data_IF_618679686813
#
_entry.id   IF_618679686813
#
_cell.length_a   1.000
_cell.length_b   1.000
_cell.length_c   1.000
_cell.angle_alpha   90.00
_cell.angle_beta   90.00
_cell.angle_gamma   90.00
#
_symmetry.space_group_name_H-M   'P 1'
#
loop_
_entity.id
_entity.type
_entity.pdbx_description
1 polymer ?
#
# COMPACT_ATOMS: atom_id res chain seq x y z
N UNK A 1 -2.93 -1.78 23.31
CA UNK A 1 -2.37 -2.32 22.31
C UNK A 1 -2.64 -1.58 20.76
N UNK A 2 -3.88 -1.57 20.18
CA UNK A 2 -4.19 -1.52 18.89
C UNK A 2 -5.51 -0.05 18.97
N UNK A 3 -5.09 0.65 19.91
CA UNK A 3 -5.78 1.72 20.38
C UNK A 3 -5.07 3.26 19.54
N UNK A 4 -3.72 2.86 19.70
CA UNK A 4 -2.94 4.02 19.98
C UNK A 4 -2.42 3.58 17.97
N UNK A 5 -3.25 2.74 16.93
CA UNK A 5 -2.40 2.60 15.40
C UNK A 5 -2.63 3.68 14.94
N UNK A 6 -4.49 3.67 15.03
CA UNK A 6 -5.19 4.60 13.97
C UNK A 6 -4.98 6.20 14.21
N UNK A 7 -4.06 6.49 15.73
CA UNK A 7 -3.80 8.31 15.75
C UNK A 7 -2.02 8.18 15.26
N UNK A 8 -1.65 6.83 15.34
CA UNK A 8 -0.35 6.85 14.77
C UNK A 8 -0.04 7.06 13.72
N UNK A 9 -0.98 6.12 12.83
CA UNK A 9 -0.84 6.12 11.31
C UNK A 9 -1.31 7.68 11.22
N UNK A 10 -1.98 8.82 11.53
CA UNK A 10 -1.95 10.29 11.43
C UNK A 10 -1.14 10.76 11.89
N UNK A 11 -0.51 10.40 12.95
CA UNK A 11 0.68 11.41 13.38
C UNK A 11 2.21 11.26 12.58
N UNK A 12 2.35 10.01 11.29
CA UNK A 12 2.79 9.71 10.36
C UNK A 12 2.74 10.53 9.38
N UNK A 13 1.52 10.01 8.74
CA UNK A 13 1.21 10.82 7.11
C UNK A 13 1.59 12.26 7.13
N UNK A 14 1.38 12.95 8.36
CA UNK A 14 1.25 14.82 7.99
C UNK A 14 2.28 14.64 7.88
N UNK A 15 3.76 14.08 9.15
CA UNK A 15 5.19 15.00 8.99
C UNK A 15 5.47 14.44 7.75
N UNK A 16 5.28 13.01 7.13
CA UNK A 16 5.71 12.66 6.09
C UNK A 16 5.43 13.46 4.48
N UNK A 17 3.87 13.82 4.57
CA UNK A 17 3.58 14.67 3.70
C UNK A 17 4.13 15.98 4.05
N UNK A 18 4.26 16.97 4.58
CA UNK A 18 5.22 17.72 5.27
C UNK A 18 6.43 17.99 4.79
N UNK A 19 7.52 16.82 5.08
CA UNK A 19 8.64 16.58 4.64
C UNK A 19 8.87 16.36 3.34
N UNK A 20 7.79 15.87 2.31
CA UNK A 20 7.85 15.65 1.10
C UNK A 20 7.51 17.06 0.28
N UNK A 21 6.46 18.03 0.78
CA UNK A 21 6.28 19.11 0.56
C UNK A 21 7.57 20.48 0.38
N UNK A 22 8.38 19.85 1.27
CA UNK A 22 9.71 20.59 2.01
C UNK A 22 10.60 20.18 0.75
N UNK A 23 11.04 18.80 0.68
CA UNK A 23 11.54 18.34 -0.42
C UNK A 23 11.48 18.66 -1.69
N UNK A 24 10.12 18.75 -2.26
CA UNK A 24 9.93 19.40 -3.37
C UNK A 24 10.74 21.27 -3.25
N UNK A 25 10.23 21.71 -2.76
CA UNK A 25 10.27 23.08 -2.89
C UNK A 25 12.35 23.03 -2.79
N UNK A 26 12.60 22.74 -1.72
CA UNK A 26 14.64 22.71 -2.45
C UNK A 26 14.91 21.65 -2.98
N UNK A 27 14.33 21.33 -4.11
CA UNK A 27 14.14 20.49 -4.95
C UNK A 27 14.48 21.77 -6.02
N UNK A 28 12.95 22.27 -6.48
CA UNK A 28 12.57 23.36 -6.92
C UNK A 28 13.52 24.66 -6.91
N UNK A 29 13.77 24.92 -6.09
CA UNK A 29 14.79 26.50 -5.51
C UNK A 29 16.39 26.13 -5.75
N UNK A 30 16.42 24.56 -6.29
CA UNK A 30 18.51 24.57 -6.20
C UNK A 30 18.99 24.20 -5.42
N UNK A 31 18.14 24.01 -3.91
CA UNK A 31 18.57 24.32 -2.41
C UNK A 31 19.53 22.36 -2.56
N UNK A 32 18.58 21.74 -3.31
CA UNK A 32 18.89 20.19 -3.32
C UNK A 32 19.30 20.11 -4.56
N UNK A 33 19.86 19.19 -5.35
CA UNK A 33 20.01 18.11 -6.39
C UNK A 33 19.16 17.47 -6.97
N UNK A 34 18.38 17.86 -8.33
CA UNK A 34 17.82 16.37 -8.45
C UNK A 34 18.60 15.36 -8.90
N UNK A 35 19.72 15.08 -8.77
CA UNK A 35 20.29 13.66 -8.54
C UNK A 35 19.99 13.15 -7.37
N UNK A 36 19.09 13.24 -6.46
CA UNK A 36 18.83 12.73 -5.01
C UNK A 36 17.08 11.86 -5.36
N UNK A 37 16.27 12.41 -6.55
CA UNK A 37 15.88 12.19 -7.24
C UNK A 37 15.96 10.25 -7.48
N UNK A 38 17.24 9.79 -7.66
CA UNK A 38 17.36 8.53 -8.27
C UNK A 38 16.95 7.79 -6.78
N UNK A 39 17.51 8.15 -5.71
CA UNK A 39 17.12 7.10 -4.57
C UNK A 39 16.12 7.57 -3.87
N UNK A 40 14.83 8.48 -4.56
CA UNK A 40 13.78 8.56 -4.36
C UNK A 40 13.08 7.22 -5.12
N UNK A 41 13.19 7.43 -6.36
CA UNK A 41 12.85 6.28 -7.12
C UNK A 41 13.01 4.73 -7.18
N UNK A 42 14.16 4.35 -6.86
CA UNK A 42 14.55 3.56 -5.76
C UNK A 42 14.16 3.11 -4.65
N UNK A 43 13.62 4.00 -3.51
CA UNK A 43 13.32 3.73 -2.53
C UNK A 43 11.50 3.71 -2.69
N UNK A 44 10.96 4.60 -3.65
CA UNK A 44 9.29 4.07 -4.40
C UNK A 44 9.18 2.73 -4.50
N UNK A 45 10.19 2.39 -5.57
CA UNK A 45 10.12 1.00 -6.21
C UNK A 45 9.95 -0.30 -4.94
N UNK A 46 10.86 0.28 -4.02
CA UNK A 46 10.90 -0.75 -2.58
C UNK A 46 10.45 -0.55 -1.90
N UNK A 47 9.43 0.41 -1.46
CA UNK A 47 8.36 0.90 -0.39
C UNK A 47 7.30 0.04 -0.73
N UNK A 48 6.77 1.24 -1.91
CA UNK A 48 5.75 1.22 -2.28
C UNK A 48 4.89 -0.35 -3.24
N UNK A 49 6.42 -0.42 -4.16
CA UNK A 49 6.15 -1.85 -5.14
C UNK A 49 6.44 -2.88 -4.49
N UNK A 50 7.76 -3.26 -3.65
CA UNK A 50 7.83 -4.95 -2.85
C UNK A 50 6.95 -4.76 -1.66
N UNK A 51 7.34 -3.42 -0.64
CA UNK A 51 7.07 -3.98 0.50
C UNK A 51 4.87 -3.67 0.53
N UNK A 52 4.55 -2.22 0.11
CA UNK A 52 3.16 -2.59 -0.15
C UNK A 52 1.91 -3.31 -1.09
N UNK A 53 2.25 -3.20 -2.41
CA UNK A 53 1.63 -3.77 -3.70
C UNK A 53 1.94 -5.20 -3.82
N UNK A 54 3.44 -5.82 -3.40
CA UNK A 54 3.61 -7.10 -3.45
C UNK A 54 3.49 -7.57 -1.70
N UNK A 55 3.98 -6.83 -0.84
CA UNK A 55 4.17 -7.84 0.44
C UNK A 55 3.18 -7.27 1.19
N UNK A 56 2.16 -6.28 1.64
CA UNK A 56 0.84 -6.20 2.10
C UNK A 56 -0.27 -6.86 1.68
N UNK A 57 -0.18 -6.27 -0.13
CA UNK A 57 -1.80 -5.98 -0.77
C UNK A 57 -1.56 -8.00 -0.78
N UNK A 58 -0.74 -8.40 -2.01
CA UNK A 58 -0.66 -9.37 -2.58
C UNK A 58 -0.35 -11.00 -1.94
N UNK A 59 1.05 -10.75 -0.81
CA UNK A 59 1.17 -11.90 -0.41
C UNK A 59 0.60 -12.29 1.13
N UNK A 60 0.61 -10.99 1.66
CA UNK A 60 -0.30 -11.00 3.10
C UNK A 60 -1.52 -10.82 2.94
N UNK A 61 -1.97 -10.49 2.52
CA UNK A 61 -3.76 -9.69 2.48
C UNK A 61 -4.49 -11.58 1.40
N UNK A 62 -3.63 -11.31 0.36
CA UNK A 62 -4.12 -12.33 -1.09
C UNK A 62 -3.72 -13.92 -0.69
N UNK A 63 -2.87 -13.89 0.16
CA UNK A 63 -2.24 -15.26 -0.17
C UNK A 63 -1.72 -15.63 -1.02
N UNK A 64 -0.79 -15.01 -1.75
CA UNK A 64 -0.43 -15.36 -3.28
C UNK A 64 0.72 -16.57 -3.60
N UNK A 65 1.62 -15.85 -2.44
CA UNK A 65 2.74 -16.98 -2.15
C UNK A 65 3.08 -17.53 -0.55
N UNK A 66 3.68 -18.44 -0.62
CA UNK A 66 3.92 -18.85 0.51
C UNK A 66 5.63 -18.66 0.76
N UNK A 67 6.41 -17.89 1.53
CA UNK A 67 7.67 -17.52 1.86
C UNK A 67 7.81 -17.71 2.61
N UNK A 68 9.59 -18.02 2.73
CA UNK A 68 10.30 -18.38 4.03
C UNK A 68 10.34 -17.00 4.61
N UNK A 69 10.70 -17.02 5.84
CA UNK A 69 10.50 -15.64 6.75
C UNK A 69 11.79 -14.75 6.28
N UNK A 70 12.67 -15.21 5.56
CA UNK A 70 13.63 -14.04 5.19
C UNK A 70 12.93 -12.93 4.35
N UNK A 71 12.61 -13.63 3.49
CA UNK A 71 11.71 -13.19 2.24
C UNK A 71 10.62 -12.69 2.34
N UNK A 72 9.59 -12.46 3.77
CA UNK A 72 8.90 -12.03 4.27
C UNK A 72 9.04 -11.29 5.27
N UNK A 73 10.51 -10.63 5.83
CA UNK A 73 10.99 -10.01 6.24
C UNK A 73 11.64 -9.16 5.51
N UNK A 74 12.11 -9.22 4.36
CA UNK A 74 12.28 -8.05 3.59
C UNK A 74 10.83 -7.21 3.48
N UNK A 75 9.93 -7.80 2.76
CA UNK A 75 8.60 -7.32 2.45
C UNK A 75 8.00 -6.59 3.45
N UNK A 76 8.09 -7.59 5.02
CA UNK A 76 7.74 -6.26 6.22
C UNK A 76 8.42 -5.19 6.18
N UNK A 77 10.03 -5.30 6.03
CA UNK A 77 11.14 -3.72 6.41
C UNK A 77 10.33 -2.92 5.28
N UNK A 78 10.45 -3.19 4.12
CA UNK A 78 10.26 -2.09 2.99
C UNK A 78 8.70 -1.58 3.04
N UNK A 79 7.77 -2.45 3.48
CA UNK A 79 6.15 -1.83 4.06
C UNK A 79 6.13 -1.41 5.43
N UNK A 80 6.60 -1.50 6.20
CA UNK A 80 7.13 -0.67 7.31
C UNK A 80 7.61 0.70 7.30
N UNK A 81 8.20 1.17 6.60
CA UNK A 81 8.80 2.65 5.86
C UNK A 81 7.71 3.15 4.97
N UNK A 82 6.35 2.62 4.38
CA UNK A 82 5.18 2.86 3.86
C UNK A 82 4.20 4.30 4.55
N UNK A 83 4.91 4.32 5.66
CA UNK A 83 3.80 4.63 6.60
C UNK A 83 2.25 4.68 6.83
N UNK A 84 1.74 3.54 6.02
CA UNK A 84 0.32 2.34 6.50
C UNK A 84 0.41 1.83 7.59
N UNK A 85 1.14 1.75 8.70
CA UNK A 85 0.82 0.60 9.75
C UNK A 85 1.18 -0.58 9.47
N UNK A 86 0.98 -1.55 10.27
CA UNK A 86 1.72 -2.79 10.14
C UNK A 86 1.11 -4.01 9.14
N UNK A 87 1.43 -4.79 9.06
CA UNK A 87 0.90 -5.68 8.29
C UNK A 87 -0.33 -6.81 8.97
N UNK A 88 0.19 -6.41 10.11
CA UNK A 88 -1.80 -6.95 10.71
C UNK A 88 -2.53 -6.45 10.96
N UNK A 89 -2.59 -4.78 10.94
CA UNK A 89 -3.81 -3.50 10.74
C UNK A 89 -4.07 -3.92 8.99
N UNK A 90 -2.89 -3.55 8.39
CA UNK A 90 -3.51 -3.30 6.79
C UNK A 90 -4.60 -4.08 6.25
N UNK A 91 -3.44 -5.80 6.53
CA UNK A 91 -4.06 -6.90 6.42
C UNK A 91 -5.63 -7.02 6.95
N UNK A 92 -6.09 -6.75 8.38
CA UNK A 92 -7.11 -6.71 8.88
C UNK A 92 -8.20 -5.83 8.18
N UNK A 93 -7.67 -4.75 7.80
CA UNK A 93 -8.56 -3.83 7.14
C UNK A 93 -9.15 -4.27 5.65
N UNK A 94 -7.97 -4.66 5.28
CA UNK A 94 -7.93 -4.77 3.55
C UNK A 94 -9.18 -6.10 3.45
N UNK A 95 -8.97 -7.16 4.39
CA UNK A 95 -9.88 -8.50 4.02
C UNK A 95 -11.02 -8.39 5.02
N UNK A 96 -11.13 -7.93 6.30
CA UNK A 96 -12.10 -7.47 7.15
C UNK A 96 -13.46 -6.25 6.45
N UNK A 97 -12.97 -5.32 5.36
CA UNK A 97 -13.67 -4.26 5.64
C UNK A 97 -13.92 -4.06 4.16
N UNK A 98 -12.37 -3.19 3.52
CA UNK A 98 -13.19 -3.67 2.05
C UNK A 98 -12.91 -4.34 1.12
N UNK A 99 -12.37 -5.78 1.06
CA UNK A 99 -12.86 -6.64 -0.27
C UNK A 99 -14.17 -7.55 -0.20
N UNK A 100 -14.96 -7.60 1.21
CA UNK A 100 -15.95 -8.24 1.29
C UNK A 100 -17.34 -7.06 1.28
N UNK A 101 -16.51 -5.60 1.76
CA UNK A 101 -18.04 -4.87 1.74
C UNK A 101 -17.36 -3.01 0.99
N UNK A 102 -16.92 -3.51 -0.15
CA UNK A 102 -16.29 -2.57 -0.61
C UNK A 102 -17.72 -1.58 -1.59
N UNK A 103 -17.87 -0.37 -1.41
CA UNK A 103 -18.75 0.13 -1.65
C UNK A 103 -19.84 0.46 -0.96
N UNK A 104 -19.60 0.02 0.18
CA UNK A 104 -21.07 0.00 1.25
C UNK A 104 -20.76 0.72 2.05
N UNK A 105 -21.42 0.96 3.72
CA UNK A 105 -21.34 1.22 4.75
C UNK A 105 -20.05 0.93 5.51
N UNK A 106 -19.72 -0.49 5.50
CA UNK A 106 -18.98 -0.80 6.11
C UNK A 106 -17.61 -0.78 5.47
N UNK A 107 -17.16 -0.50 4.64
CA UNK A 107 -15.89 0.31 3.51
C UNK A 107 -15.54 1.15 4.23
N UNK A 108 -14.23 1.57 5.37
CA UNK A 108 -13.78 2.39 5.64
C UNK A 108 -13.83 3.95 4.53
N UNK A 109 -13.13 3.68 3.91
CA UNK A 109 -12.20 4.53 2.77
C UNK A 109 -13.31 4.07 1.49
N UNK A 110 -14.36 3.64 1.04
CA UNK A 110 -14.87 3.97 -0.18
C UNK A 110 -15.34 5.58 -0.21
N UNK A 111 -15.15 5.83 -1.94
CA UNK A 111 -15.26 7.09 -2.40
C UNK A 111 -16.80 7.26 -2.56
N UNK A 112 -17.57 6.22 -2.42
CA UNK A 112 -18.93 5.88 -2.79
C UNK A 112 -19.97 6.58 -2.16
N UNK A 113 -19.85 5.98 -0.54
CA UNK A 113 -20.26 5.89 0.74
C UNK A 113 -19.70 7.29 1.56
N UNK A 114 -17.99 7.37 1.25
CA UNK A 114 -17.68 8.68 2.75
C UNK A 114 -17.47 9.77 1.32
N UNK A 115 -17.31 10.66 1.78
CA UNK A 115 -16.74 11.76 1.49
C UNK A 115 -14.66 11.63 0.92
N UNK A 116 -14.41 11.94 -0.33
CA UNK A 116 -13.27 12.20 -1.42
C UNK A 116 -11.88 12.25 0.22
N UNK A 117 -11.55 13.46 0.96
CA UNK A 117 -11.22 13.71 2.02
C UNK A 117 -11.26 12.51 3.06
N UNK A 118 -12.37 11.52 3.24
CA UNK A 118 -12.49 10.48 4.34
C UNK A 118 -11.93 9.19 3.22
N UNK A 119 -12.08 9.28 2.25
CA UNK A 119 -12.08 8.17 1.25
C UNK A 119 -10.18 8.37 1.07
N UNK A 120 -9.54 9.27 1.11
CA UNK A 120 -8.82 10.20 0.92
C UNK A 120 -7.19 9.28 2.01
N UNK A 121 -7.73 10.37 3.18
CA UNK A 121 -7.19 9.52 4.18
C UNK A 121 -7.53 9.82 5.60
N UNK A 122 -8.43 10.39 5.44
CA UNK A 122 -9.42 11.01 6.52
C UNK A 122 -10.10 9.91 7.61
N UNK A 123 -10.07 8.76 6.84
CA UNK A 123 -10.77 7.20 6.91
C UNK A 123 -9.81 6.54 8.40
N UNK A 124 -8.68 7.13 8.33
CA UNK A 124 -7.75 6.53 9.46
C UNK A 124 -7.81 7.51 10.92
N UNK A 125 -8.82 8.47 10.51
CA UNK A 125 -8.74 9.58 11.69
C UNK A 125 -10.16 9.12 12.48
N UNK A 126 -11.47 8.28 11.94
CA UNK A 126 -12.54 8.37 12.35
C UNK A 126 -12.60 7.05 13.28
N UNK A 127 -13.66 7.19 14.33
CA UNK A 127 -13.61 6.10 15.49
C UNK A 127 -13.52 4.57 14.70
N UNK A 128 -14.28 4.29 14.01
CA UNK A 128 -14.50 3.28 13.38
C UNK A 128 -13.12 2.58 12.58
N UNK A 129 -12.07 3.69 12.72
CA UNK A 129 -10.28 2.72 12.67
C UNK A 129 -10.13 2.10 13.83
N UNK A 130 -10.77 2.29 14.89
CA UNK A 130 -9.86 1.94 16.31
C UNK A 130 -10.79 1.05 16.16
N UNK A 131 -11.64 0.14 15.86
CA UNK A 131 -12.87 -0.80 16.10
C UNK A 131 -12.52 -2.47 15.20
N UNK A 132 -11.42 -1.88 14.47
CA UNK A 132 -10.71 -2.99 13.36
C UNK A 132 -10.77 -4.57 14.35
N UNK A 133 -11.23 -5.30 14.16
CA UNK A 133 -11.40 -6.54 14.28
C UNK A 133 -9.87 -7.48 13.70
N UNK A 134 -9.02 -7.84 14.62
CA UNK A 134 -8.16 -8.47 14.46
C UNK A 134 -7.89 -10.00 13.77
N UNK A 135 -9.41 -10.51 13.80
CA UNK A 135 -9.55 -11.75 13.70
C UNK A 135 -9.04 -11.45 12.32
N UNK A 136 -9.29 -10.96 11.02
CA UNK A 136 -9.24 -11.04 9.91
C UNK A 136 -7.61 -11.30 9.67
N UNK A 137 -6.89 -10.91 10.35
CA UNK A 137 -5.55 -11.12 10.16
C UNK A 137 -4.52 -11.93 11.37
N UNK A 138 -5.48 -13.44 12.11
CA UNK A 138 -5.35 -14.27 12.68
C UNK A 138 -3.52 -14.99 12.73
N UNK A 139 -3.90 -14.90 11.14
CA UNK A 139 -3.14 -16.01 10.40
C UNK A 139 -1.11 -15.31 10.94
N UNK A 140 -1.65 -14.20 10.44
CA UNK A 140 -0.41 -13.01 10.68
C UNK A 140 0.16 -13.19 12.26
N UNK A 141 -0.74 -12.86 13.36
CA UNK A 141 -0.62 -12.64 14.61
C UNK A 141 0.12 -13.65 15.49
N UNK A 142 -0.06 -15.29 14.64
CA UNK A 142 0.46 -16.31 15.10
C UNK A 142 2.01 -16.12 14.56
N UNK A 143 2.65 -15.61 13.43
CA UNK A 143 3.57 -15.47 13.19
C UNK A 143 4.34 -13.98 13.99
N UNK A 144 5.79 -14.68 14.56
CA UNK A 144 6.44 -13.95 15.80
C UNK A 144 7.20 -13.05 14.93
N UNK A 145 7.46 -12.84 13.30
CA UNK A 145 8.10 -11.99 12.72
C UNK A 145 7.80 -10.98 12.92
N UNK A 146 6.03 -10.67 12.55
CA UNK A 146 4.68 -9.80 11.83
C UNK A 146 4.35 -9.28 13.46
N UNK A 147 4.54 -9.90 14.06
CA UNK A 147 4.09 -9.23 15.17
C UNK A 147 5.49 -8.66 15.96
N UNK A 148 6.34 -8.77 15.52
CA UNK A 148 7.76 -7.78 16.05
C UNK A 148 7.85 -6.86 15.05
N UNK A 149 7.20 -6.77 13.88
CA UNK A 149 7.50 -5.37 12.64
C UNK A 149 5.98 -4.79 13.42
N UNK A 150 5.14 -5.51 13.73
CA UNK A 150 3.84 -4.41 14.39
C UNK A 150 4.06 -3.70 15.55
N UNK A 151 5.07 -4.46 16.42
CA UNK A 151 5.54 -3.48 17.75
C UNK A 151 6.60 -2.35 17.55
N UNK A 152 7.22 -2.49 16.33
CA UNK A 152 8.43 -1.75 15.62
C UNK A 152 7.59 -0.72 14.47
N UNK A 153 6.83 -1.21 14.09
CA UNK A 153 6.73 -0.17 12.70
C UNK A 153 6.68 1.10 12.64
N UNK A 154 6.45 2.00 13.81
CA UNK A 154 6.66 3.28 13.64
C UNK A 154 8.17 3.59 14.05
N UNK A 155 8.76 2.62 14.78
CA UNK A 155 10.17 2.87 15.27
C UNK A 155 10.81 2.94 13.85
N UNK A 156 10.77 1.77 12.73
CA UNK A 156 11.38 1.53 11.97
C UNK A 156 11.33 2.65 11.06
N UNK A 157 9.89 3.05 10.78
CA UNK A 157 9.35 4.44 9.52
C UNK A 157 10.29 5.53 10.03
N UNK A 158 10.70 5.81 11.42
CA UNK A 158 11.49 7.00 11.79
C UNK A 158 12.74 6.75 11.58
N UNK A 159 13.38 5.54 12.31
CA UNK A 159 14.95 5.64 12.73
C UNK A 159 15.27 5.47 11.41
N UNK A 160 14.84 4.42 10.44
CA UNK A 160 15.78 4.81 8.99
C UNK A 160 15.84 6.17 8.15
N UNK A 161 15.35 7.06 7.87
CA UNK A 161 15.59 8.22 8.08
C UNK A 161 16.39 9.22 8.40
N UNK A 162 15.79 8.93 9.94
CA UNK A 162 16.26 10.08 10.94
C UNK A 162 18.52 8.83 10.79
N UNK A 163 18.76 8.04 10.97
CA UNK A 163 20.07 7.33 10.72
C UNK A 163 20.36 7.49 9.53
N UNK A 164 20.02 7.68 8.69
CA UNK A 164 20.66 8.96 7.02
C UNK A 164 20.93 9.97 6.72
N UNK A 165 19.66 10.74 7.74
CA UNK A 165 19.80 12.11 7.79
C UNK A 165 21.00 12.93 8.65
N UNK A 166 21.58 11.94 9.66
CA UNK A 166 22.85 11.78 10.66
C UNK A 166 24.06 11.95 9.34
N UNK A 167 24.02 11.25 8.23
CA UNK A 167 25.47 11.06 7.33
C UNK A 167 24.95 12.62 6.30
N UNK A 168 23.73 12.08 5.65
CA UNK A 168 23.26 13.07 4.81
C UNK A 168 22.01 13.86 5.29
N UNK A 169 21.61 14.96 5.46
CA UNK A 169 19.77 15.12 5.25
C UNK A 169 19.42 15.18 4.27
N UNK A 170 20.00 16.07 2.64
CA UNK A 170 19.69 15.89 2.14
C UNK A 170 18.92 14.10 0.95
N UNK A 171 19.47 13.36 1.62
CA UNK A 171 19.48 12.09 1.27
C UNK A 171 18.35 11.13 1.78
N UNK A 172 17.98 11.58 3.30
CA UNK A 172 17.40 11.60 3.78
C UNK A 172 15.81 11.83 3.39
N UNK A 173 15.65 13.40 3.41
CA UNK A 173 14.74 14.22 3.03
C UNK A 173 14.01 13.96 1.53
N UNK A 174 14.77 13.56 0.48
CA UNK A 174 14.60 13.24 -1.05
C UNK A 174 14.67 11.79 -1.09
N UNK A 175 15.25 11.21 -0.49
CA UNK A 175 15.43 9.60 -0.97
C UNK A 175 14.55 8.91 0.01
N UNK A 176 14.14 8.91 0.73
CA UNK A 176 13.39 8.55 2.10
C UNK A 176 12.26 8.96 2.36
N UNK A 177 12.25 10.20 2.51
CA UNK A 177 10.61 11.01 2.67
C UNK A 177 9.99 11.38 1.76
N UNK A 178 10.65 11.80 0.87
CA UNK A 178 9.44 11.92 -0.44
C UNK A 178 8.73 10.52 -0.95
N UNK A 179 9.81 9.65 -1.06
CA UNK A 179 9.81 8.51 -1.23
C UNK A 179 8.25 8.00 -0.36
N UNK A 180 7.96 7.92 0.83
CA UNK A 180 7.17 7.66 1.77
C UNK A 180 5.67 8.52 1.02
N UNK A 181 6.00 9.58 0.73
CA UNK A 181 5.27 10.56 0.48
C UNK A 181 4.51 10.56 -0.42
N UNK A 182 5.42 10.05 -1.52
CA UNK A 182 4.92 9.61 -3.29
C UNK A 182 3.69 7.89 -3.13
N UNK A 183 5.04 6.94 -2.21
CA UNK A 183 3.67 6.33 -1.99
C UNK A 183 1.97 6.09 -0.95
N UNK A 184 2.07 7.40 0.11
CA UNK A 184 0.98 7.41 0.32
C UNK A 184 0.10 8.21 -0.46
N UNK A 185 0.48 8.98 -1.02
CA UNK A 185 -0.62 10.19 -2.29
C UNK A 185 -0.52 9.04 -3.29
N UNK A 186 0.35 8.14 -3.94
CA UNK A 186 -0.45 7.01 -4.64
C UNK A 186 -1.48 5.92 -3.97
N UNK A 187 -1.38 5.35 -3.12
CA UNK A 187 -2.50 4.42 -2.69
C UNK A 187 -3.81 5.12 -2.22
N UNK A 188 -3.83 6.17 -1.54
CA UNK A 188 -4.64 7.05 -1.44
C UNK A 188 -5.19 7.33 -2.68
N UNK A 189 -4.85 7.76 -3.54
CA UNK A 189 -5.38 7.84 -4.95
C UNK A 189 -6.37 6.90 -5.67
N UNK A 190 -5.44 5.77 -5.22
CA UNK A 190 -6.30 3.82 -5.90
C UNK A 190 -7.54 4.04 -5.21
N UNK A 191 -7.46 4.57 -3.79
CA UNK A 191 -9.11 4.33 -3.19
C UNK A 191 -9.92 5.13 -3.56
N UNK A 192 -9.67 6.67 -4.42
CA UNK A 192 -10.63 7.12 -5.21
C UNK A 192 -10.68 6.60 -6.42
N UNK A 193 -9.27 6.38 -7.20
CA UNK A 193 -9.81 6.32 -8.33
C UNK A 193 -9.98 5.13 -9.03
N UNK A 194 -10.03 4.13 -7.68
CA UNK A 194 -10.21 2.72 -8.03
C UNK A 194 -11.99 2.21 -7.99
N UNK A 195 -12.25 3.33 -7.05
CA UNK A 195 -13.69 2.73 -6.94
C UNK A 195 -14.86 4.23 -7.52
N UNK A 196 -14.37 5.71 -7.57
CA UNK A 196 -15.75 5.89 -8.12
C UNK A 196 -15.42 6.66 -9.43
N UNK A 197 -16.79 5.90 -9.61
CA UNK A 197 -17.11 6.34 -11.00
C UNK A 197 -17.36 7.22 -11.44
N UNK A 198 -16.66 7.82 -12.75
CA UNK A 198 -16.76 9.45 -13.74
C UNK A 198 -15.53 9.95 -13.44
N UNK A 199 -14.65 9.35 -13.07
CA UNK A 199 -13.10 9.64 -13.11
C UNK A 199 -12.89 8.72 -14.35
N UNK A 200 -12.17 9.27 -14.78
CA UNK A 200 -10.75 8.41 -16.05
C UNK A 200 -10.32 6.84 -15.37
N UNK A 201 -11.31 6.00 -15.81
CA UNK A 201 -11.13 4.66 -15.35
C UNK A 201 -12.17 4.18 -16.41
N UNK A 202 -12.30 2.77 -16.20
CA UNK A 202 -12.67 1.53 -16.96
C UNK A 202 -13.07 0.00 -16.43
N UNK A 203 -14.00 -0.68 -16.54
CA UNK A 203 -14.27 -2.21 -16.19
C UNK A 203 -14.25 -2.90 -17.10
N UNK A 204 -13.05 -4.29 -16.54
CA UNK A 204 -13.27 -5.80 -17.47
C UNK A 204 -14.44 -6.76 -17.04
N UNK A 205 -14.55 -6.22 -15.62
CA UNK A 205 -15.47 -7.40 -15.13
C UNK A 205 -16.97 -6.44 -14.43
N UNK A 206 -17.71 -7.05 -14.45
CA UNK A 206 -19.21 -6.73 -13.59
C UNK A 206 -18.91 -7.81 -12.49
N UNK A 207 -18.71 -6.90 -11.31
CA UNK A 207 -18.38 -7.08 -9.85
C UNK A 207 -19.54 -6.48 -9.18
N UNK A 208 -19.76 -7.02 -7.89
CA UNK A 208 -20.92 -6.23 -7.03
C UNK A 208 -20.78 -4.74 -6.56
N UNK A 209 -19.44 -4.06 -6.41
CA UNK A 209 -18.88 -3.30 -6.06
C UNK A 209 -18.69 -2.01 -7.74
N UNK A 210 -18.02 -1.15 -7.13
CA UNK A 210 -17.94 0.36 -8.67
C UNK A 210 -16.43 0.18 -9.07
N UNK A 211 -15.49 -0.89 -8.75
CA UNK A 211 -14.35 -0.57 -8.82
C UNK A 211 -14.31 -0.54 -10.45
N UNK A 212 -13.18 -0.22 -10.76
CA UNK A 212 -12.40 0.56 -12.30
C UNK A 212 -11.15 0.42 -11.76
N UNK A 213 -11.17 -0.01 -13.34
CA UNK A 213 -9.54 0.10 -14.00
C UNK A 213 -8.96 1.53 -14.08
N UNK A 214 -7.51 1.85 -13.43
CA UNK A 214 -7.39 3.00 -14.23
C UNK A 214 -5.80 3.22 -14.51
N UNK A 215 -5.59 3.16 -15.72
CA UNK A 215 -4.35 3.35 -16.58
C UNK A 215 -2.98 3.52 -15.83
N UNK A 216 -3.48 5.14 -15.46
CA UNK A 216 -2.27 5.53 -14.94
C UNK A 216 -1.43 4.88 -13.54
N UNK A 217 -2.65 4.28 -12.83
CA UNK A 217 -2.82 3.59 -11.29
C UNK A 217 -2.42 2.39 -11.64
N UNK A 218 -2.46 1.96 -12.80
CA UNK A 218 -2.15 0.28 -13.31
C UNK A 218 -0.35 0.84 -13.52
N UNK A 219 0.01 1.30 -14.12
CA UNK A 219 1.37 1.18 -14.56
C UNK A 219 2.46 1.82 -13.65
N UNK A 220 1.59 3.19 -12.89
CA UNK A 220 2.69 3.99 -12.01
C UNK A 220 2.09 3.29 -10.46
N UNK A 221 1.36 3.10 -10.32
CA UNK A 221 0.52 2.41 -8.78
C UNK A 221 0.57 0.95 -8.50
N UNK A 222 2.19 0.52 -9.31
CA UNK A 222 2.46 -0.96 -9.04
C UNK A 222 1.19 -2.09 -9.37
N UNK A 223 0.95 -2.31 -10.26
CA UNK A 223 -0.42 -2.64 -10.72
C UNK A 223 -1.99 -2.60 -9.85
N UNK A 224 -2.22 -1.86 -8.96
CA UNK A 224 -2.84 -1.35 -7.80
C UNK A 224 -4.42 -0.46 -8.57
N UNK A 225 -3.54 0.24 -9.50
CA UNK A 225 -4.83 0.57 -10.51
C UNK A 225 -5.80 -0.63 -11.61
N UNK A 226 -5.36 -1.50 -11.69
CA UNK A 226 -6.13 -2.95 -12.36
C UNK A 226 -6.67 -3.56 -11.17
N UNK A 227 -7.87 -2.27 -10.42
CA UNK A 227 -8.36 -2.59 -9.82
C UNK A 227 -10.13 -3.35 -9.58
N UNK A 228 -10.18 -2.88 -10.70
CA UNK A 228 -11.66 -3.89 -11.04
C UNK A 228 -11.16 -5.08 -11.42
N UNK A 229 -10.20 -5.62 -12.64
CA UNK A 229 -9.57 -6.68 -12.28
C UNK A 229 -9.50 -7.62 -11.23
N UNK A 230 -8.69 -6.84 -10.11
CA UNK A 230 -8.41 -7.15 -9.09
C UNK A 230 -9.87 -8.20 -8.04
N UNK A 231 -10.38 -6.51 -8.08
CA UNK A 231 -12.03 -7.62 -6.92
C UNK A 231 -13.07 -8.20 -8.01
N UNK A 232 -12.47 -8.47 -9.09
CA UNK A 232 -12.89 -10.05 -10.00
C UNK A 232 -12.18 -11.07 -9.34
N UNK A 233 -11.22 -11.11 -9.44
CA UNK A 233 -9.79 -12.16 -9.03
C UNK A 233 -9.07 -11.83 -8.28
N UNK A 234 -9.41 -11.95 -6.72
CA UNK A 234 -8.37 -11.33 -5.82
C UNK A 234 -7.36 -12.31 -5.63
N UNK A 235 -7.32 -13.28 -6.21
CA UNK A 235 -6.58 -14.62 -6.02
C UNK A 235 -5.54 -14.33 -6.86
N UNK A 236 -5.48 -13.88 -8.25
CA UNK A 236 -4.48 -13.63 -8.95
C UNK A 236 -3.37 -12.70 -8.09
N UNK A 237 -2.10 -13.14 -8.67
CA UNK A 237 -0.94 -12.21 -8.15
C UNK A 237 -0.55 -11.45 -9.45
N UNK A 238 -0.93 -11.62 -10.59
CA UNK A 238 -1.05 -10.87 -11.57
C UNK A 238 -2.27 -9.80 -11.98
N UNK A 239 -2.53 -8.38 -11.61
CA UNK A 239 -4.29 -8.21 -11.32
C UNK A 239 -4.02 -7.45 -12.89
N UNK A 240 -2.81 -7.37 -13.75
CA UNK A 240 -3.01 -6.61 -15.30
C UNK A 240 -3.49 -8.13 -16.59
N UNK A 241 -2.70 -8.02 -17.38
CA UNK A 241 -2.63 -9.50 -18.41
C UNK A 241 -3.18 -10.37 -17.71
N UNK A 242 -2.71 -10.83 -16.87
CA UNK A 242 -2.80 -11.81 -15.97
C UNK A 242 -4.48 -12.33 -15.68
N UNK A 243 -4.87 -11.69 -15.47
CA UNK A 243 -6.40 -11.60 -15.07
C UNK A 243 -7.33 -11.21 -16.19
N UNK A 244 -6.78 -9.98 -17.09
CA UNK A 244 -7.91 -9.27 -18.05
C UNK A 244 -7.64 -10.50 -19.18
N UNK A 245 -6.56 -11.05 -19.38
CA UNK A 245 -6.12 -11.11 -21.17
C UNK A 245 -5.65 -9.90 -22.01
N UNK A 246 -5.69 -8.82 -21.61
CA UNK A 246 -5.12 -7.70 -22.35
C UNK A 246 -4.11 -7.53 -22.49
N UNK A 247 -2.85 -8.11 -22.74
CA UNK A 247 -1.68 -7.57 -23.32
C UNK A 247 -1.04 -5.85 -22.75
N UNK A 248 -1.83 -5.11 -22.98
CA UNK A 248 -1.42 -3.66 -22.38
C UNK A 248 -1.63 -3.48 -21.48
N UNK A 249 -2.42 -4.22 -20.31
CA UNK A 249 -2.55 -4.09 -18.73
C UNK A 249 -1.26 -4.67 -18.13
N UNK A 250 -0.39 -4.46 -18.04
CA UNK A 250 1.07 -4.86 -18.13
C UNK A 250 1.07 -4.43 -16.33
N UNK A 251 1.44 -5.37 -15.14
CA UNK A 251 1.33 -5.15 -13.81
C UNK A 251 3.12 -5.31 -13.58
N UNK A 252 3.45 -4.35 -13.31
CA UNK A 252 4.57 -3.84 -12.73
C UNK A 252 5.14 -4.84 -11.61
N UNK A 253 4.22 -5.23 -10.74
CA UNK A 253 4.74 -6.89 -9.88
C UNK A 253 4.45 -8.09 -10.19
N UNK A 254 4.45 -8.03 -11.86
CA UNK A 254 5.36 -9.23 -12.44
C UNK A 254 6.94 -9.43 -11.99
N UNK A 255 7.63 -7.99 -12.17
CA UNK A 255 8.76 -8.38 -12.16
C UNK A 255 9.34 -8.56 -10.59
N UNK A 256 9.22 -8.73 -9.72
CA UNK A 256 8.89 -9.25 -8.69
C UNK A 256 8.92 -10.98 -7.97
N UNK A 257 8.47 -11.52 -9.39
CA UNK A 257 8.15 -12.87 -9.55
C UNK A 257 9.77 -13.83 -9.54
N UNK A 258 10.37 -13.13 -10.11
CA UNK A 258 11.62 -13.82 -9.87
C UNK A 258 12.01 -13.72 -8.51
N UNK A 259 11.95 -13.34 -7.67
CA UNK A 259 12.42 -12.79 -5.81
C UNK A 259 11.18 -13.91 -5.47
N UNK A 260 10.03 -13.70 -5.36
CA UNK A 260 8.75 -14.52 -4.81
C UNK A 260 8.94 -15.67 -5.00
N UNK A 261 9.12 -16.60 -6.33
CA UNK A 261 8.91 -17.74 -7.07
C UNK A 261 7.69 -17.90 -7.88
N UNK A 262 7.05 -19.42 -7.64
CA UNK A 262 5.37 -19.29 -8.68
C UNK A 262 4.44 -18.93 -7.36
N UNK A 263 3.15 -17.97 -8.25
CA UNK A 263 1.81 -18.01 -6.78
C UNK A 263 1.38 -18.90 -6.92
N UNK A 264 0.86 -19.24 -5.62
CA UNK A 264 0.35 -20.53 -4.97
C UNK A 264 -1.11 -20.69 -5.97
N UNK A 265 -1.39 -22.02 -6.07
CA UNK A 265 -2.63 -22.50 -7.20
C UNK A 265 -4.08 -21.90 -6.53
N UNK A 266 -3.64 -21.94 -5.21
CA UNK A 266 -4.67 -22.07 -4.42
C UNK A 266 -5.10 -20.58 -3.85
N UNK A 267 -4.28 -19.29 -4.15
CA UNK A 267 -4.87 -18.52 -3.61
C UNK A 267 -6.13 -17.80 -3.35
N UNK A 268 -6.84 -17.57 -2.63
CA UNK A 268 -7.66 -16.51 -2.32
C UNK A 268 -8.64 -17.53 -2.09
N UNK A 269 -8.75 -18.72 -2.21
CA UNK A 269 -10.11 -19.61 -2.51
C UNK A 269 -11.21 -19.88 -0.83
N UNK A 270 -10.57 -19.31 0.28
CA UNK A 270 -11.27 -19.54 1.90
C UNK A 270 -10.92 -18.66 2.42
N UNK A 271 -11.97 -17.92 2.43
CA UNK A 271 -12.49 -16.75 3.38
C UNK A 271 -13.15 -17.16 4.57
#
# INVERSE_FOLDING_TARGET
MFENISKSIWLCLVPFMTLSVIAIALLLDGTISPYYLIVTAVMWVLISGLGVAVGYHRVFSHRTHTLPIWKENILLFFAALAGQGSSIFWVAVHRGYHHPHADTEQDLHSPVTKSLWVSFFGWTMIERAREISMKYSIDLIRKPNHVWFNNHVFKILWAVPLVVAVFDWKLSLVGFCLATGLGLLQDNLVNIFGHKRGLIGYRNFDTNDRSQNNLWLGYFGWGQGWHNNHHAQPAKYDFGSGTSGKWWEFDPCRLWLWFLGKPNPSAGLKH
#
